data_IF_208235778583
#
_entry.id   IF_208235778583
#
_cell.length_a   1.000
_cell.length_b   1.000
_cell.length_c   1.000
_cell.angle_alpha   90.00
_cell.angle_beta   90.00
_cell.angle_gamma   90.00
#
_symmetry.space_group_name_H-M   'P 1'
#
loop_
_entity.id
_entity.type
_entity.pdbx_description
1 polymer ?
#
# COMPACT_ATOMS: atom_id res chain seq x y z
N UNK A 1 25.01 12.56 -3.19
CA UNK A 1 24.31 12.59 -1.61
C UNK A 1 22.52 11.33 -1.83
N UNK A 2 22.07 12.25 -2.27
CA UNK A 2 20.58 12.17 -2.35
C UNK A 2 20.57 10.10 -3.06
N UNK A 3 21.21 10.15 -4.43
CA UNK A 3 21.57 8.69 -5.11
C UNK A 3 21.74 7.56 -4.32
N UNK A 4 23.01 8.13 -3.37
CA UNK A 4 23.65 7.46 -2.78
C UNK A 4 23.07 7.30 -1.33
N UNK A 5 22.11 8.16 -0.55
CA UNK A 5 21.73 7.40 0.27
C UNK A 5 20.08 6.43 -0.32
N UNK A 6 19.85 6.72 -1.25
CA UNK A 6 18.21 6.02 -2.08
C UNK A 6 19.05 4.36 -1.85
N UNK A 7 20.21 4.20 -2.50
CA UNK A 7 20.99 3.25 -3.29
C UNK A 7 21.46 2.46 -2.10
N UNK A 8 22.21 2.64 -0.87
CA UNK A 8 22.44 2.22 0.43
C UNK A 8 21.10 1.65 0.97
N UNK A 9 20.18 2.48 1.05
CA UNK A 9 18.55 1.63 1.93
C UNK A 9 18.62 0.56 1.36
N UNK A 10 18.02 0.81 -0.48
CA UNK A 10 17.37 -0.45 -0.42
C UNK A 10 18.20 -1.47 -1.21
N UNK A 11 20.04 -1.46 -1.09
CA UNK A 11 20.65 -2.39 -0.92
C UNK A 11 21.27 -2.89 0.58
N UNK A 12 21.04 -2.22 1.42
CA UNK A 12 21.08 -3.05 2.78
C UNK A 12 19.88 -3.20 3.46
N UNK A 13 18.57 -2.91 2.74
CA UNK A 13 17.23 -3.38 3.80
C UNK A 13 16.20 -4.57 2.93
N UNK A 14 16.83 -4.22 0.99
CA UNK A 14 16.03 -5.30 0.35
C UNK A 14 17.02 -6.19 -0.72
N UNK A 15 18.16 -5.79 -0.26
CA UNK A 15 19.09 -6.94 -1.43
C UNK A 15 19.29 -5.66 -3.04
N UNK A 16 18.44 -5.22 -3.32
CA UNK A 16 18.11 -4.16 -4.44
C UNK A 16 18.96 -3.58 -5.03
N UNK A 17 19.85 -3.38 -6.15
CA UNK A 17 20.77 -2.81 -6.44
C UNK A 17 19.80 -1.83 -7.30
N UNK A 18 19.68 -0.29 -7.31
CA UNK A 18 19.55 0.46 -7.73
C UNK A 18 19.99 1.25 -9.24
N UNK A 19 19.87 0.86 -10.20
CA UNK A 19 20.47 2.02 -10.97
C UNK A 19 19.65 3.34 -11.45
N UNK A 20 20.44 4.56 -10.82
CA UNK A 20 19.87 5.90 -10.69
C UNK A 20 19.89 6.49 -12.13
N UNK A 21 20.06 5.73 -13.19
CA UNK A 21 19.25 6.86 -14.09
C UNK A 21 18.31 6.15 -14.74
N UNK A 22 17.99 5.08 -13.90
CA UNK A 22 16.24 4.48 -13.95
C UNK A 22 14.84 4.97 -12.89
N UNK A 23 15.52 6.17 -12.00
CA UNK A 23 14.93 7.00 -11.45
C UNK A 23 14.06 7.91 -11.79
N UNK A 24 12.62 8.04 -11.18
CA UNK A 24 12.24 9.39 -11.77
C UNK A 24 11.45 9.85 -9.91
N UNK A 25 11.58 11.39 -9.89
CA UNK A 25 10.87 11.59 -8.84
C UNK A 25 9.52 12.15 -8.87
N UNK A 26 8.63 12.04 -8.01
CA UNK A 26 7.48 12.80 -7.83
C UNK A 26 7.02 13.23 -6.60
N UNK A 27 5.91 14.36 -6.54
CA UNK A 27 5.65 14.96 -5.12
C UNK A 27 4.67 13.66 -4.15
N UNK A 28 4.20 13.06 -4.89
CA UNK A 28 3.77 11.72 -4.11
C UNK A 28 3.14 10.10 -4.76
N UNK A 29 3.18 8.97 -4.29
CA UNK A 29 3.17 7.72 -4.98
C UNK A 29 1.27 8.00 -5.62
N UNK A 30 0.59 8.90 -5.12
CA UNK A 30 -1.04 9.07 -5.51
C UNK A 30 -0.61 9.76 -6.75
N UNK A 31 0.24 10.64 -7.25
CA UNK A 31 0.84 11.49 -8.13
C UNK A 31 1.18 10.78 -9.58
N UNK A 32 1.98 10.44 -8.45
CA UNK A 32 2.87 8.42 -9.95
C UNK A 32 2.30 8.09 -10.49
N UNK A 33 1.91 7.48 -9.33
CA UNK A 33 0.17 6.38 -10.46
C UNK A 33 -0.78 7.21 -10.95
N UNK A 34 -0.60 8.04 -10.93
CA UNK A 34 -1.92 9.01 -12.01
C UNK A 34 -1.59 8.89 -13.22
N UNK A 35 0.20 9.96 -13.11
CA UNK A 35 0.70 9.57 -14.32
C UNK A 35 1.05 8.69 -14.85
N UNK A 36 1.65 7.30 -14.82
CA UNK A 36 1.68 6.46 -14.58
C UNK A 36 0.34 5.63 -15.83
N UNK A 37 -0.63 5.86 -15.14
CA UNK A 37 -2.32 5.40 -15.47
C UNK A 37 -2.09 5.87 -16.84
N UNK A 38 -2.12 7.61 -17.28
CA UNK A 38 -1.80 8.51 -18.10
C UNK A 38 -0.77 7.98 -19.54
N UNK A 39 0.21 7.81 -18.90
CA UNK A 39 1.73 7.42 -19.44
C UNK A 39 1.39 5.89 -20.65
N UNK A 40 0.58 5.08 -19.60
CA UNK A 40 0.54 3.80 -20.43
C UNK A 40 -0.67 2.96 -20.25
N UNK A 41 -1.65 4.28 -20.80
CA UNK A 41 -3.17 3.68 -20.83
C UNK A 41 -4.03 4.77 -21.71
N UNK A 42 -4.93 4.62 -22.35
CA UNK A 42 -6.01 5.22 -22.63
C UNK A 42 -6.96 5.16 -22.22
N UNK A 43 -8.01 6.61 -22.45
CA UNK A 43 -9.69 6.50 -22.11
C UNK A 43 -10.36 5.26 -22.48
N UNK A 44 -10.86 4.48 -21.56
CA UNK A 44 -11.35 3.29 -21.95
C UNK A 44 -10.52 2.15 -21.52
N UNK A 45 -9.70 2.02 -21.48
CA UNK A 45 -8.80 0.72 -20.86
C UNK A 45 -8.82 0.50 -20.06
N UNK A 46 -8.45 -0.87 -19.48
CA UNK A 46 -8.53 -1.65 -18.04
C UNK A 46 -7.68 -1.27 -17.41
N UNK A 47 -7.64 -1.60 -16.36
CA UNK A 47 -6.98 -1.04 -14.78
C UNK A 47 -7.73 -1.98 -13.99
N UNK A 48 -6.59 -2.81 -13.54
CA UNK A 48 -6.97 -4.17 -12.26
C UNK A 48 -6.25 -3.64 -11.01
N UNK A 49 -7.17 -3.80 -10.12
CA UNK A 49 -6.94 -3.49 -8.75
C UNK A 49 -7.35 -4.75 -7.85
N UNK A 50 -6.87 -5.01 -6.76
CA UNK A 50 -7.14 -5.98 -5.68
C UNK A 50 -8.37 -5.10 -4.58
N UNK A 51 -9.35 -5.04 -4.18
CA UNK A 51 -10.20 -4.44 -3.51
C UNK A 51 -10.53 -5.97 -2.69
N UNK A 52 -10.44 -5.75 -1.20
CA UNK A 52 -10.28 -4.44 -0.71
C UNK A 52 -9.16 -3.65 -0.80
N UNK A 53 -9.15 -2.36 -1.29
CA UNK A 53 -7.51 -1.80 -1.22
C UNK A 53 -7.70 -0.48 -1.09
N UNK A 54 -6.34 0.01 -1.21
CA UNK A 54 -6.79 2.03 -0.67
C UNK A 54 -7.35 2.68 -1.98
N UNK A 55 -8.59 3.06 -1.42
CA UNK A 55 -9.51 3.82 -1.88
C UNK A 55 -9.38 4.83 -3.62
N UNK A 56 -7.64 5.36 -3.17
CA UNK A 56 -7.79 6.73 -4.22
C UNK A 56 -7.04 5.73 -5.39
N UNK A 57 -6.71 4.59 -5.63
CA UNK A 57 -6.54 3.88 -6.93
C UNK A 57 -8.16 4.00 -8.25
N UNK A 58 -9.23 3.41 -7.25
CA UNK A 58 -10.44 3.36 -7.81
C UNK A 58 -10.67 4.52 -8.37
N UNK A 59 -10.44 5.90 -7.54
CA UNK A 59 -10.51 7.43 -8.16
C UNK A 59 -9.63 7.37 -8.93
N UNK A 60 -8.22 7.42 -9.27
CA UNK A 60 -7.31 7.57 -10.03
C UNK A 60 -7.70 7.15 -11.28
N UNK A 61 -8.34 6.09 -11.07
CA UNK A 61 -8.95 5.02 -12.95
C UNK A 61 -9.97 5.64 -13.23
N UNK A 62 -10.99 6.20 -12.13
CA UNK A 62 -12.02 6.75 -13.05
C UNK A 62 -12.12 8.22 -13.68
N UNK A 63 -11.20 9.02 -12.53
CA UNK A 63 -11.01 10.50 -13.11
C UNK A 63 -10.14 10.38 -13.91
N UNK A 64 -8.81 9.08 -14.51
CA UNK A 64 -8.74 9.23 -15.62
C UNK A 64 -9.02 8.74 -17.07
N UNK A 65 -10.42 8.57 -17.00
CA UNK A 65 -11.34 7.65 -18.02
C UNK A 65 -11.42 6.45 -18.04
N UNK A 66 -10.42 5.78 -17.55
CA UNK A 66 -9.92 3.96 -17.82
C UNK A 66 -11.12 3.19 -16.67
N UNK A 67 -11.16 2.23 -17.24
CA UNK A 67 -12.08 1.18 -16.55
C UNK A 67 -11.76 0.04 -15.20
N UNK A 68 -12.16 0.10 -14.18
CA UNK A 68 -11.87 -0.62 -13.23
C UNK A 68 -12.04 -2.41 -13.17
N UNK A 69 -11.27 -2.63 -13.08
CA UNK A 69 -11.25 -4.02 -13.26
C UNK A 69 -10.95 -4.57 -11.82
N UNK A 70 -11.62 -5.63 -11.21
CA UNK A 70 -11.68 -5.82 -9.99
C UNK A 70 -11.35 -7.12 -9.38
N UNK A 71 -10.21 -7.71 -9.31
CA UNK A 71 -9.39 -8.78 -9.11
C UNK A 71 -9.74 -8.80 -7.65
N UNK A 72 -11.17 -8.83 -6.89
CA UNK A 72 -11.11 -9.43 -5.78
C UNK A 72 -10.88 -10.43 -5.08
N UNK A 73 -9.55 -10.01 -3.56
CA UNK A 73 -9.25 -10.45 -2.76
C UNK A 73 -10.11 -11.84 -2.04
N UNK A 74 -9.90 -12.87 -2.02
CA UNK A 74 -10.23 -14.29 -1.18
C UNK A 74 -9.94 -13.97 0.19
N UNK A 75 -11.02 -13.87 1.02
CA UNK A 75 -10.61 -14.09 2.31
C UNK A 75 -11.10 -14.99 2.87
N UNK A 76 -9.94 -15.76 3.67
CA UNK A 76 -10.74 -17.60 4.71
C UNK A 76 -9.99 -17.09 5.60
N UNK A 77 -10.60 -17.23 6.67
CA UNK A 77 -10.79 -17.23 8.03
C UNK A 77 -10.10 -15.74 8.08
N UNK A 78 -9.62 -14.97 7.86
CA UNK A 78 -9.41 -13.61 7.61
C UNK A 78 -7.97 -13.64 7.40
N UNK A 79 -7.55 -14.38 6.52
CA UNK A 79 -6.05 -14.92 5.77
C UNK A 79 -6.72 -13.98 4.07
N UNK A 80 -6.02 -13.63 3.92
CA UNK A 80 -6.42 -12.50 2.47
C UNK A 80 -5.04 -13.37 1.39
N UNK A 81 -5.78 -13.86 0.14
CA UNK A 81 -5.14 -14.34 -0.47
C UNK A 81 -5.57 -13.73 -2.36
N UNK A 82 -4.60 -13.48 -2.97
CA UNK A 82 -5.14 -13.35 -4.79
C UNK A 82 -5.53 -14.24 -5.55
N UNK A 83 -6.64 -14.31 -6.29
CA UNK A 83 -7.74 -14.62 -6.97
C UNK A 83 -7.22 -14.77 -8.42
N UNK A 84 -5.79 -15.90 -8.32
CA UNK A 84 -5.00 -16.23 -9.67
C UNK A 84 -5.50 -16.48 -10.98
N UNK A 85 -6.54 -17.18 -10.89
CA UNK A 85 -7.28 -17.60 -11.89
C UNK A 85 -8.65 -16.58 -12.70
N UNK A 86 -8.36 -16.13 -11.68
CA UNK A 86 -9.56 -14.64 -12.07
C UNK A 86 -8.52 -13.29 -12.66
N UNK A 87 -6.93 -13.74 -12.10
CA UNK A 87 -6.16 -12.30 -12.47
C UNK A 87 -5.83 -13.16 -13.75
N UNK A 88 -5.59 -14.12 -14.26
CA UNK A 88 -5.43 -14.87 -15.71
C UNK A 88 -6.42 -14.43 -16.36
N UNK A 89 -7.63 -14.67 -15.95
CA UNK A 89 -9.11 -14.20 -16.90
C UNK A 89 -8.99 -13.10 -17.18
N UNK A 90 -9.13 -12.33 -15.87
CA UNK A 90 -9.08 -10.21 -16.32
C UNK A 90 -7.55 -10.04 -17.08
N UNK A 91 -6.60 -10.04 -16.77
CA UNK A 91 -5.06 -10.00 -17.60
C UNK A 91 -5.28 -10.50 -19.15
N UNK A 92 -5.79 -12.10 -19.68
CA UNK A 92 -5.96 -11.99 -20.98
C UNK A 92 -6.70 -11.10 -21.89
N UNK A 93 -7.74 -10.00 -21.60
CA UNK A 93 -8.56 -8.87 -21.76
C UNK A 93 -7.79 -8.14 -22.76
N UNK A 94 -7.92 -7.96 -23.95
CA UNK A 94 -6.96 -7.47 -24.72
C UNK A 94 -7.35 -5.17 -24.20
N UNK A 95 -7.99 -5.26 -23.11
CA UNK A 95 -8.23 -3.62 -23.04
C UNK A 95 -7.08 -3.67 -21.71
N UNK A 96 -7.22 -4.76 -21.11
CA UNK A 96 -6.76 -4.56 -19.92
C UNK A 96 -5.26 -4.34 -20.38
N UNK A 97 -4.19 -3.20 -19.57
CA UNK A 97 -3.21 -2.25 -19.74
C UNK A 97 -2.16 -2.53 -18.65
N UNK A 98 -2.86 -2.39 -17.32
CA UNK A 98 -2.11 -1.90 -15.91
C UNK A 98 -2.77 -2.81 -15.13
N UNK A 99 -1.94 -3.05 -14.04
CA UNK A 99 -2.70 -3.76 -12.63
C UNK A 99 -1.63 -2.78 -11.86
N UNK A 100 -2.33 -2.46 -10.84
CA UNK A 100 -1.80 -1.38 -9.46
C UNK A 100 -1.84 -2.05 -8.33
N UNK A 101 -0.70 -3.07 -8.58
CA UNK A 101 -0.33 -4.12 -7.33
C UNK A 101 0.47 -2.92 -5.74
N UNK A 102 -0.51 -3.03 -4.72
CA UNK A 102 -0.61 -2.80 -3.33
C UNK A 102 0.29 -3.94 -2.28
N UNK A 103 1.55 -3.85 -2.23
CA UNK A 103 2.69 -4.44 -1.50
C UNK A 103 3.63 -3.81 -0.52
N UNK A 104 3.47 -3.89 0.85
CA UNK A 104 2.49 -4.32 1.80
C UNK A 104 1.05 -3.87 1.66
N UNK A 105 0.16 -4.69 1.64
CA UNK A 105 -1.14 -4.32 1.34
C UNK A 105 -2.40 -4.09 2.16
N UNK A 106 -2.81 -2.74 1.69
CA UNK A 106 -3.46 -1.79 2.79
C UNK A 106 -4.75 -1.80 2.16
N UNK A 107 -5.81 -2.29 3.25
CA UNK A 107 -5.40 -1.79 4.43
C UNK A 107 -5.54 -3.32 5.24
N UNK A 108 -5.30 -4.55 4.52
CA UNK A 108 -5.20 -5.95 5.16
C UNK A 108 -3.93 -6.51 5.62
N UNK A 109 -2.65 -5.32 5.10
CA UNK A 109 -1.66 -5.70 6.04
C UNK A 109 -0.92 -7.13 5.31
N UNK A 110 -1.75 -7.43 3.82
CA UNK A 110 -0.47 -8.75 4.12
C UNK A 110 0.96 -8.15 3.05
N UNK A 111 1.89 -9.11 3.69
CA UNK A 111 3.20 -8.91 2.77
C UNK A 111 3.34 -9.87 2.22
N UNK A 112 3.07 -9.80 0.45
CA UNK A 112 2.81 -10.59 -0.22
C UNK A 112 4.38 -11.82 -0.18
N UNK A 113 4.42 -12.87 -0.68
CA UNK A 113 5.56 -13.85 -1.09
C UNK A 113 6.12 -13.39 -2.13
N UNK A 114 7.50 -13.83 -2.21
CA UNK A 114 8.15 -13.78 -3.74
C UNK A 114 7.76 -14.81 -4.35
N UNK A 115 7.05 -15.96 -4.43
CA UNK A 115 6.13 -16.70 -4.81
C UNK A 115 4.89 -15.90 -5.46
N UNK A 116 4.09 -15.29 -4.91
CA UNK A 116 2.97 -14.69 -5.14
C UNK A 116 3.17 -13.92 -6.29
N UNK A 117 4.36 -12.88 -5.85
CA UNK A 117 4.71 -11.43 -6.51
C UNK A 117 5.27 -12.10 -7.93
N UNK A 118 5.94 -12.78 -8.13
CA UNK A 118 6.24 -13.58 -9.33
C UNK A 118 4.95 -14.28 -10.40
N UNK A 119 3.97 -14.89 -9.51
CA UNK A 119 3.00 -15.25 -10.37
C UNK A 119 2.32 -13.98 -10.82
N UNK A 120 2.82 -13.10 -10.24
CA UNK A 120 1.52 -12.03 -10.82
C UNK A 120 2.11 -11.54 -11.94
N UNK A 121 4.00 -11.11 -11.62
CA UNK A 121 4.58 -10.65 -12.94
C UNK A 121 4.20 -11.89 -14.16
N UNK A 122 4.20 -13.37 -13.65
CA UNK A 122 4.42 -14.47 -15.04
C UNK A 122 3.07 -13.65 -16.02
N UNK A 123 1.94 -13.43 -14.96
CA UNK A 123 0.52 -13.41 -15.55
C UNK A 123 0.53 -11.89 -16.61
N UNK A 124 1.34 -11.07 -15.57
CA UNK A 124 1.10 -9.83 -16.58
C UNK A 124 1.87 -9.53 -17.73
N UNK A 125 3.16 -10.25 -17.67
CA UNK A 125 3.97 -10.10 -18.65
C UNK A 125 3.88 -11.04 -19.92
N UNK A 126 3.00 -12.01 -19.55
CA UNK A 126 2.60 -12.89 -20.73
C UNK A 126 1.21 -12.33 -21.53
N UNK A 127 0.20 -11.06 -20.76
CA UNK A 127 -0.62 -10.64 -21.31
C UNK A 127 -0.19 -8.72 -21.77
N UNK A 128 0.99 -8.27 -21.51
CA UNK A 128 1.56 -7.04 -21.96
C UNK A 128 0.93 -6.11 -20.66
N UNK A 129 0.49 -6.35 -19.83
CA UNK A 129 0.05 -5.72 -18.84
C UNK A 129 1.29 -5.29 -17.76
N UNK A 130 1.27 -3.98 -17.76
CA UNK A 130 2.17 -2.81 -16.76
C UNK A 130 1.70 -3.03 -15.73
N UNK A 131 2.47 -3.64 -14.68
CA UNK A 131 2.58 -3.95 -13.06
C UNK A 131 2.80 -2.79 -12.62
N UNK A 132 1.88 -1.65 -11.83
CA UNK A 132 2.62 -0.48 -11.09
C UNK A 132 2.48 -0.96 -9.35
N UNK A 133 3.92 -1.17 -9.11
CA UNK A 133 3.58 -1.88 -7.56
C UNK A 133 3.69 -0.12 -6.62
N UNK A 134 2.92 -0.14 -6.16
CA UNK A 134 2.97 0.31 -4.93
C UNK A 134 3.62 0.15 -3.27
N UNK A 135 4.57 0.32 -3.45
CA UNK A 135 5.40 -0.07 -2.18
C UNK A 135 5.60 0.94 -1.41
N UNK A 136 4.90 1.63 -0.55
CA UNK A 136 4.85 2.78 -0.24
C UNK A 136 4.88 2.49 1.56
N UNK A 137 5.00 1.08 1.74
CA UNK A 137 4.52 0.33 3.13
C UNK A 137 6.20 -0.27 2.88
N UNK A 138 6.70 -0.66 2.09
CA UNK A 138 7.99 -1.61 2.39
C UNK A 138 8.48 -1.77 3.27
N UNK A 139 8.98 -0.86 3.86
CA UNK A 139 10.09 -0.93 5.43
C UNK A 139 8.77 -1.24 6.84
N UNK A 140 8.00 -0.76 6.54
CA UNK A 140 6.97 -1.11 7.51
C UNK A 140 6.88 -2.60 7.83
N UNK A 141 7.25 -3.67 7.97
CA UNK A 141 7.25 -5.20 7.85
C UNK A 141 7.70 -5.59 8.86
N UNK A 142 6.46 -6.60 9.64
CA UNK A 142 7.18 -7.12 11.37
C UNK A 142 7.85 -8.50 11.40
N UNK A 143 8.64 -8.73 12.42
CA UNK A 143 9.52 -9.74 12.32
C UNK A 143 8.37 -11.27 12.15
N UNK A 144 9.65 -11.97 10.94
CA UNK A 144 8.68 -12.88 11.24
C UNK A 144 8.23 -13.01 9.43
N UNK A 145 8.54 -11.79 8.65
CA UNK A 145 8.01 -11.57 7.55
C UNK A 145 9.02 -10.72 7.13
N UNK A 146 9.12 -10.73 5.39
CA UNK A 146 10.07 -10.40 4.82
C UNK A 146 9.33 -9.46 3.44
N UNK A 147 9.53 -8.40 3.15
CA UNK A 147 8.98 -7.25 2.26
C UNK A 147 10.06 -7.62 0.66
N UNK A 148 9.41 -8.45 -0.35
CA UNK A 148 10.03 -8.59 -1.50
C UNK A 148 10.05 -7.82 -2.32
N UNK A 149 10.60 -6.78 -2.86
CA UNK A 149 10.83 -5.70 -3.85
C UNK A 149 9.84 -6.19 -4.78
N UNK A 150 8.81 -5.89 -5.70
CA UNK A 150 8.04 -6.78 -7.35
C UNK A 150 9.59 -6.70 -8.22
N UNK A 151 10.47 -5.81 -8.53
CA UNK A 151 11.75 -5.94 -9.16
C UNK A 151 12.38 -7.09 -9.00
N UNK A 152 13.10 -7.36 -7.47
CA UNK A 152 13.38 -8.93 -7.45
C UNK A 152 12.75 -9.80 -7.62
N UNK A 153 11.25 -10.03 -7.59
CA UNK A 153 10.18 -11.17 -7.49
C UNK A 153 10.40 -11.31 -9.15
N UNK A 154 10.07 -10.44 -10.24
CA UNK A 154 9.66 -10.52 -11.60
C UNK A 154 10.24 -9.82 -12.44
N UNK A 155 10.49 -10.40 -14.02
CA UNK A 155 11.15 -9.31 -14.75
C UNK A 155 10.18 -8.76 -15.83
N UNK A 156 8.91 -8.51 -15.30
CA UNK A 156 7.63 -8.17 -16.22
C UNK A 156 8.12 -6.56 -15.84
N UNK A 157 7.36 -6.51 -16.85
CA UNK A 157 7.60 -4.51 -17.16
C UNK A 157 7.02 -3.63 -15.59
N UNK A 158 7.26 -2.99 -14.94
CA UNK A 158 6.99 -2.32 -13.85
C UNK A 158 7.57 -1.06 -13.57
N UNK A 159 6.70 -0.22 -12.47
CA UNK A 159 6.73 0.62 -12.02
C UNK A 159 6.55 0.79 -10.75
N UNK A 160 8.02 0.58 -9.99
CA UNK A 160 7.89 0.35 -8.76
C UNK A 160 7.95 1.52 -7.94
N UNK A 161 6.70 2.58 -7.30
CA UNK A 161 6.55 3.46 -6.12
C UNK A 161 7.15 3.29 -4.48
N UNK A 162 7.92 4.15 -4.21
CA UNK A 162 8.03 4.29 -2.79
C UNK A 162 7.93 5.68 -2.06
N UNK A 163 8.18 5.51 -1.32
CA UNK A 163 8.25 7.03 -0.49
C UNK A 163 8.70 7.14 0.97
N UNK A 164 9.53 7.55 2.05
CA UNK A 164 10.26 7.64 2.96
C UNK A 164 8.66 8.02 3.97
N UNK A 165 7.65 8.70 3.07
CA UNK A 165 6.77 9.34 3.94
C UNK A 165 5.34 8.72 4.92
N UNK A 166 5.75 7.47 4.78
CA UNK A 166 4.91 6.35 5.95
C UNK A 166 6.00 5.66 6.69
N UNK A 167 6.99 5.51 6.18
CA UNK A 167 8.23 5.12 7.36
C UNK A 167 8.20 5.46 8.50
N UNK A 168 8.77 7.32 7.66
CA UNK A 168 9.20 8.38 9.33
C UNK A 168 8.23 9.36 9.06
N UNK A 169 7.02 9.32 9.02
CA UNK A 169 5.73 10.04 9.24
C UNK A 169 6.01 11.44 8.82
N UNK A 170 6.76 11.43 7.45
CA UNK A 170 6.78 12.73 7.04
C UNK A 170 6.28 13.58 5.33
N UNK A 171 5.32 12.55 5.17
CA UNK A 171 4.34 12.61 4.08
C UNK A 171 4.26 13.81 3.90
N UNK A 172 3.94 14.92 4.40
CA UNK A 172 4.16 16.50 4.19
C UNK A 172 5.36 16.93 3.38
N UNK A 173 6.23 16.12 3.31
CA UNK A 173 7.30 16.58 2.52
C UNK A 173 7.23 16.50 1.27
N UNK A 174 6.94 15.47 1.04
CA UNK A 174 6.03 15.48 -0.32
C UNK A 174 7.44 14.95 -1.75
N UNK A 175 7.68 13.63 -1.29
CA UNK A 175 9.11 12.72 -2.08
C UNK A 175 8.12 11.38 -2.32
N UNK A 176 7.98 11.12 -3.56
CA UNK A 176 8.30 9.56 -4.01
C UNK A 176 9.58 9.26 -4.81
N UNK A 177 9.89 8.13 -4.98
CA UNK A 177 10.83 7.67 -6.04
C UNK A 177 10.00 6.63 -6.83
N UNK A 178 10.40 6.60 -7.79
CA UNK A 178 9.57 5.46 -8.90
C UNK A 178 10.71 4.79 -10.06
N UNK A 179 11.05 3.83 -9.52
CA UNK A 179 12.30 2.71 -10.29
C UNK A 179 11.22 2.36 -11.17
N UNK A 180 11.96 2.35 -12.62
CA UNK A 180 11.53 1.70 -13.57
C UNK A 180 12.15 0.77 -14.43
N UNK A 181 11.71 -0.56 -14.69
CA UNK A 181 11.93 -1.51 -14.90
C UNK A 181 13.05 -1.33 -16.19
N UNK A 182 13.15 -0.62 -17.01
CA UNK A 182 13.76 0.05 -18.37
C UNK A 182 13.90 0.84 -18.61
N UNK A 183 14.36 1.57 -19.81
CA UNK A 183 15.09 2.86 -20.10
C UNK A 183 13.91 3.69 -21.22
N UNK A 184 13.08 2.56 -21.60
CA UNK A 184 12.18 3.00 -22.85
C UNK A 184 10.84 3.42 -21.55
N UNK A 185 10.91 2.25 -20.68
CA UNK A 185 9.27 3.00 -19.63
C UNK A 185 9.71 4.27 -18.47
N UNK A 186 11.22 4.56 -18.54
CA UNK A 186 11.06 5.89 -17.62
C UNK A 186 10.92 7.01 -19.04
N UNK A 187 11.66 6.71 -19.83
CA UNK A 187 11.60 8.03 -20.75
C UNK A 187 10.21 8.41 -21.11
N UNK A 188 9.29 7.05 -21.73
CA UNK A 188 7.85 7.26 -21.65
C UNK A 188 7.08 7.84 -20.24
N UNK A 189 7.48 7.94 -19.28
CA UNK A 189 6.80 8.26 -17.79
C UNK A 189 7.36 9.35 -18.11
N UNK A 190 8.64 9.71 -18.07
CA UNK A 190 9.14 11.05 -17.68
C UNK A 190 8.48 12.20 -18.60
N UNK A 191 8.34 11.81 -19.51
CA UNK A 191 7.52 12.55 -20.83
C UNK A 191 5.70 12.68 -20.61
N UNK A 192 5.30 11.87 -19.59
CA UNK A 192 4.02 12.63 -19.11
C UNK A 192 4.30 13.58 -17.97
N UNK A 193 5.40 13.13 -16.96
CA UNK A 193 5.37 13.84 -15.82
C UNK A 193 6.10 15.49 -16.28
N UNK A 194 6.61 15.21 -17.54
CA UNK A 194 7.11 16.68 -18.07
C UNK A 194 5.75 17.53 -19.08
N UNK A 195 4.80 17.12 -19.76
CA UNK A 195 3.12 17.47 -19.64
C UNK A 195 2.43 17.80 -18.88
N UNK A 196 2.67 17.46 -17.83
CA UNK A 196 1.56 18.03 -16.48
C UNK A 196 2.71 19.01 -15.75
N UNK A 197 4.09 19.39 -16.32
CA UNK A 197 4.64 20.04 -15.57
C UNK A 197 5.20 20.11 -14.11
N UNK A 198 4.84 18.69 -13.66
CA UNK A 198 5.30 18.66 -12.50
C UNK A 198 6.99 18.28 -11.98
N UNK A 199 7.08 19.94 -11.75
CA UNK A 199 9.00 20.03 -11.01
C UNK A 199 9.06 19.09 -10.01
N UNK A 200 10.21 18.36 -9.73
CA UNK A 200 10.77 17.21 -9.39
C UNK A 200 10.44 17.29 -7.69
N UNK A 201 10.95 18.04 -7.28
CA UNK A 201 11.76 17.92 -5.48
C UNK A 201 11.47 19.32 -4.89
N UNK A 202 10.99 18.63 -3.72
CA UNK A 202 10.95 20.19 -2.82
C UNK A 202 12.36 20.13 -1.88
N UNK A 203 13.34 20.84 -1.70
CA UNK A 203 14.54 20.66 -0.91
C UNK A 203 14.73 20.23 -0.12
N UNK A 204 13.59 19.95 0.97
CA UNK A 204 13.71 19.34 1.84
C UNK A 204 12.97 18.45 2.01
N UNK A 205 12.72 17.80 1.40
CA UNK A 205 12.53 16.54 0.66
C UNK A 205 13.55 15.58 0.93
N UNK A 206 14.54 16.09 -0.68
CA UNK A 206 16.18 15.24 -1.04
C UNK A 206 16.55 15.25 0.54
N UNK A 207 16.77 16.10 1.20
CA UNK A 207 17.67 16.63 2.59
C UNK A 207 16.77 15.50 3.76
N UNK A 208 15.96 15.37 3.87
CA UNK A 208 15.15 13.93 4.56
C UNK A 208 14.98 12.65 4.11
N UNK A 209 15.67 12.33 3.11
CA UNK A 209 16.20 11.27 2.24
C UNK A 209 17.17 10.72 3.05
N UNK A 210 18.08 11.97 3.08
CA UNK A 210 19.75 12.06 3.75
C UNK A 210 20.00 11.55 4.78
N UNK A 211 18.67 12.38 5.90
CA UNK A 211 18.65 11.95 6.81
C UNK A 211 17.60 10.38 7.56
N UNK A 212 16.86 10.62 6.64
CA UNK A 212 16.33 9.04 6.99
C UNK A 212 16.70 7.57 6.55
N UNK A 213 17.85 7.72 4.94
CA UNK A 213 18.24 6.70 4.47
C UNK A 213 19.62 6.64 5.02
N UNK A 214 19.79 6.39 6.19
CA UNK A 214 21.22 6.17 6.95
C UNK A 214 21.19 5.12 8.03
N UNK A 215 22.24 4.67 8.91
CA UNK A 215 22.42 4.22 9.74
C UNK A 215 21.63 4.18 11.04
N UNK A 216 21.62 5.59 10.99
CA UNK A 216 20.55 6.27 12.21
C UNK A 216 19.06 6.22 11.89
N UNK A 217 18.72 6.13 10.90
CA UNK A 217 17.18 6.14 9.97
C UNK A 217 17.11 4.94 10.57
N UNK A 218 17.84 4.07 10.06
CA UNK A 218 17.59 2.49 10.16
C UNK A 218 17.82 2.22 11.93
N UNK A 219 18.25 2.52 12.86
CA UNK A 219 18.23 2.53 14.10
C UNK A 219 16.82 2.48 14.74
N UNK A 220 16.58 3.93 14.38
CA UNK A 220 15.46 4.08 14.47
C UNK A 220 14.18 3.36 14.43
N UNK A 221 13.44 3.22 13.09
CA UNK A 221 12.88 2.15 12.27
C UNK A 221 12.82 1.17 12.67
N UNK A 222 13.86 0.35 13.32
CA UNK A 222 14.25 -0.88 14.27
C UNK A 222 13.11 -1.10 14.77
N UNK A 223 13.59 0.20 16.25
CA UNK A 223 12.90 0.41 17.43
C UNK A 223 11.09 0.75 16.82
N UNK A 224 11.02 1.46 16.10
CA UNK A 224 9.31 1.84 15.57
C UNK A 224 9.03 0.30 15.26
N UNK A 225 9.84 -0.57 14.74
CA UNK A 225 8.64 -1.92 14.17
C UNK A 225 8.12 -2.39 15.62
N UNK A 226 9.30 -2.74 16.43
CA UNK A 226 9.31 -3.18 17.80
C UNK A 226 7.63 -2.81 18.15
N UNK A 227 7.82 -1.42 18.30
CA UNK A 227 6.76 -0.61 19.31
C UNK A 227 5.19 -0.59 18.71
N UNK A 228 5.22 -0.51 17.17
CA UNK A 228 4.13 -1.13 16.22
C UNK A 228 3.82 -2.50 16.24
N UNK A 229 4.70 -3.30 16.40
CA UNK A 229 4.47 -4.77 16.81
C UNK A 229 3.60 -4.75 17.98
N UNK A 230 4.45 -4.14 19.30
CA UNK A 230 3.46 -4.55 20.78
C UNK A 230 2.05 -3.24 20.30
N UNK A 231 1.77 -2.40 19.65
CA UNK A 231 0.70 -2.16 19.53
C UNK A 231 -0.47 -3.25 18.95
N UNK A 232 0.15 -3.78 17.44
CA UNK A 232 -0.74 -5.06 16.93
C UNK A 232 -1.21 -6.10 18.01
N UNK A 233 -0.07 -6.38 18.97
CA UNK A 233 -0.64 -7.36 20.05
C UNK A 233 -1.79 -7.25 21.29
N UNK A 234 -1.74 -5.34 21.10
CA UNK A 234 -2.55 -4.61 22.05
C UNK A 234 -3.93 -4.63 21.46
N UNK A 235 -3.88 -4.84 19.80
CA UNK A 235 -5.30 -4.61 19.31
C UNK A 235 -5.77 -6.28 18.96
N UNK A 236 -4.73 -6.97 18.87
CA UNK A 236 -5.13 -8.67 19.28
C UNK A 236 -5.75 -9.24 19.81
N UNK A 237 -5.33 -8.95 21.38
CA UNK A 237 -5.66 -9.11 22.85
C UNK A 237 -7.47 -8.37 22.80
N UNK A 238 -7.39 -7.33 22.24
CA UNK A 238 -8.99 -6.68 22.53
C UNK A 238 -9.51 -7.83 21.69
N UNK A 239 -9.40 -7.81 20.16
CA UNK A 239 -10.43 -8.50 19.53
C UNK A 239 -10.62 -9.30 20.02
N UNK A 240 -9.53 -10.60 20.83
CA UNK A 240 -10.05 -11.43 21.39
C UNK A 240 -10.56 -11.36 22.34
N UNK A 241 -10.62 -10.67 23.38
CA UNK A 241 -11.42 -10.26 24.39
C UNK A 241 -12.88 -9.83 24.25
N UNK A 242 -13.05 -9.30 22.84
CA UNK A 242 -14.25 -9.17 22.22
C UNK A 242 -15.03 -9.40 20.81
N UNK A 243 -14.42 -10.45 20.71
CA UNK A 243 -15.16 -11.46 19.87
C UNK A 243 -15.19 -11.03 18.33
N UNK A 244 -14.40 -9.74 18.05
CA UNK A 244 -13.97 -8.82 17.18
C UNK A 244 -13.00 -9.92 15.92
N UNK A 245 -13.21 -10.20 14.71
CA UNK A 245 -12.47 -10.82 13.82
C UNK A 245 -11.01 -10.12 13.61
N UNK A 246 -10.42 -10.37 13.83
CA UNK A 246 -9.12 -9.76 13.26
C UNK A 246 -7.47 -11.22 13.04
N UNK A 247 -7.08 -10.57 12.08
CA UNK A 247 -6.28 -11.00 11.72
C UNK A 247 -5.12 -10.26 11.89
N UNK A 248 -3.48 -10.83 12.79
CA UNK A 248 -2.71 -9.37 12.66
C UNK A 248 -1.70 -9.15 11.57
N UNK A 249 -1.99 -8.26 11.18
CA UNK A 249 -0.93 -7.37 10.04
C UNK A 249 0.52 -7.91 9.68
N UNK A 250 0.81 -8.45 8.98
CA UNK A 250 2.65 -8.76 8.93
C UNK A 250 3.31 -7.71 8.52
N UNK A 251 2.56 -6.61 8.32
CA UNK A 251 3.09 -5.02 7.91
C UNK A 251 2.14 -3.98 8.02
N UNK A 252 2.42 -2.97 7.48
CA UNK A 252 1.89 -1.84 7.76
C UNK A 252 1.99 -1.26 9.33
N UNK A 253 1.59 0.08 9.76
CA UNK A 253 0.65 0.64 10.63
C UNK A 253 -0.64 0.61 11.02
N UNK A 254 -1.61 -0.29 10.05
CA UNK A 254 -2.75 -0.53 9.70
C UNK A 254 -3.32 -1.85 10.44
N UNK A 255 -4.58 -1.77 11.31
CA UNK A 255 -5.09 -2.84 11.56
C UNK A 255 -6.69 -3.10 11.03
N UNK A 256 -7.11 -4.02 10.32
CA UNK A 256 -7.93 -4.44 9.99
C UNK A 256 -9.10 -4.95 10.50
N UNK A 257 -10.25 -4.28 11.54
CA UNK A 257 -11.28 -4.75 12.43
C UNK A 257 -12.57 -5.50 11.63
N UNK A 258 -12.65 -6.59 11.70
CA UNK A 258 -13.85 -7.22 11.15
C UNK A 258 -15.14 -7.27 12.95
N UNK A 259 -15.97 -5.56 12.40
CA UNK A 259 -16.72 -5.72 13.18
C UNK A 259 -17.81 -6.36 13.15
N UNK A 260 -18.31 -6.67 11.88
CA UNK A 260 -19.40 -7.15 11.50
C UNK A 260 -19.45 -8.48 11.89
N UNK A 261 -18.55 -9.20 12.57
CA UNK A 261 -18.77 -10.65 12.80
C UNK A 261 -19.01 -10.21 14.64
N UNK A 262 -18.80 -8.93 14.97
CA UNK A 262 -19.28 -8.58 16.55
C UNK A 262 -20.87 -8.20 16.13
N UNK A 263 -21.54 -8.18 14.82
CA UNK A 263 -22.48 -7.79 14.84
C UNK A 263 -22.86 -6.82 14.77
N UNK A 264 -21.85 -5.72 14.10
CA UNK A 264 -21.92 -4.11 13.63
C UNK A 264 -22.58 -4.25 12.20
N UNK A 265 -23.16 -3.37 11.82
CA UNK A 265 -23.72 -3.17 10.34
C UNK A 265 -22.93 -1.94 10.07
N UNK A 266 -22.47 -1.70 8.59
CA UNK A 266 -21.07 -0.43 7.97
C UNK A 266 -22.55 0.85 8.93
N UNK A 267 -23.49 1.01 8.45
CA UNK A 267 -24.00 2.40 9.30
C UNK A 267 -23.58 2.25 10.83
N UNK A 268 -23.78 1.42 11.77
CA UNK A 268 -23.91 1.37 13.00
C UNK A 268 -21.96 2.13 13.28
N UNK A 269 -21.34 1.18 12.73
CA UNK A 269 -19.51 1.68 12.90
C UNK A 269 -19.51 2.97 12.72
N UNK A 270 -20.01 3.50 11.32
CA UNK A 270 -19.90 4.97 11.20
C UNK A 270 -20.89 5.67 12.59
N UNK A 271 -22.39 5.84 12.78
CA UNK A 271 -22.89 5.82 13.45
C UNK A 271 -22.16 6.25 15.02
N UNK A 272 -21.78 5.21 15.65
CA UNK A 272 -21.70 4.73 17.32
C UNK A 272 -20.64 5.06 17.34
N UNK A 273 -19.19 4.47 16.52
CA UNK A 273 -17.98 4.85 17.02
C UNK A 273 -17.47 6.05 15.92
N UNK A 274 -17.56 6.17 14.99
CA UNK A 274 -16.50 6.91 14.34
C UNK A 274 -17.56 8.72 14.82
N UNK A 275 -18.22 8.58 14.80
CA UNK A 275 -19.64 9.99 14.82
C UNK A 275 -19.39 9.66 16.58
N UNK A 276 -20.13 8.63 17.23
CA UNK A 276 -20.98 9.00 18.53
C UNK A 276 -19.46 8.50 19.77
N UNK A 277 -18.18 7.98 19.07
CA UNK A 277 -17.35 8.11 20.16
C UNK A 277 -16.08 8.85 19.84
N UNK A 278 -16.35 9.79 18.66
CA UNK A 278 -15.07 10.71 17.89
C UNK A 278 -13.68 9.48 17.79
N UNK A 279 -13.52 8.56 17.48
CA UNK A 279 -12.20 7.61 17.25
C UNK A 279 -12.57 8.18 15.67
N UNK A 280 -11.90 8.57 15.29
CA UNK A 280 -11.15 8.85 13.84
C UNK A 280 -10.26 7.49 13.23
N UNK A 281 -11.04 6.69 12.74
CA UNK A 281 -10.70 5.54 11.81
C UNK A 281 -11.53 5.62 10.47
N UNK A 282 -11.34 4.85 9.63
CA UNK A 282 -11.65 4.72 8.30
C UNK A 282 -12.41 3.35 8.16
N UNK A 283 -13.98 3.58 7.69
CA UNK A 283 -14.89 2.35 7.20
C UNK A 283 -14.60 1.71 6.56
N UNK A 284 -15.03 0.27 6.50
CA UNK A 284 -14.13 -0.62 5.20
C UNK A 284 -14.92 -0.56 3.80
N UNK A 285 -15.92 -0.22 3.64
CA UNK A 285 -16.51 0.20 2.55
C UNK A 285 -16.14 0.95 1.63
N UNK A 286 -14.93 1.89 1.89
CA UNK A 286 -14.17 2.92 1.35
C UNK A 286 -13.26 2.44 0.47
N UNK A 287 -12.84 1.43 0.94
CA UNK A 287 -11.48 0.46 0.17
C UNK A 287 -12.57 -0.88 -0.66
N UNK A 288 -13.63 -0.41 -0.90
CA UNK A 288 -14.39 -0.83 -2.18
C UNK A 288 -14.81 -2.70 -2.18
N UNK A 289 -15.41 -3.27 -2.48
CA UNK A 289 -15.63 -4.81 -2.38
C UNK A 289 -14.80 -5.58 -1.61
N UNK A 290 -15.89 -6.52 -0.21
CA UNK A 290 -15.48 -7.15 0.80
C UNK A 290 -14.52 -6.20 2.34
N UNK A 291 -14.69 -4.80 1.91
CA UNK A 291 -14.57 -4.15 3.22
C UNK A 291 -16.10 -3.94 3.91
N UNK A 292 -17.30 -4.16 3.50
CA UNK A 292 -18.25 -4.24 4.10
C UNK A 292 -18.24 -5.40 5.90
N UNK A 293 -19.04 -4.02 6.63
CA UNK A 293 -18.76 -5.09 8.42
C UNK A 293 -17.20 -4.83 8.99
N UNK A 294 -16.49 -3.84 8.17
CA UNK A 294 -14.51 -3.58 8.65
C UNK A 294 -14.63 -2.37 8.78
N UNK A 295 -14.07 -2.23 9.80
CA UNK A 295 -12.89 -1.01 10.31
C UNK A 295 -11.58 -0.78 10.17
N UNK A 296 -10.70 0.30 9.47
CA UNK A 296 -9.44 0.20 9.69
C UNK A 296 -9.08 1.29 10.58
N UNK A 297 -7.88 0.68 11.13
CA UNK A 297 -7.46 1.41 12.44
C UNK A 297 -6.13 1.81 12.60
N UNK A 298 -5.59 2.87 12.54
CA UNK A 298 -4.36 3.29 12.35
C UNK A 298 -3.81 3.10 13.78
N UNK A 299 -2.63 2.10 13.90
CA UNK A 299 -2.20 2.02 15.24
C UNK A 299 -0.81 2.89 15.52
N UNK A 300 -0.20 3.52 14.50
CA UNK A 300 0.85 4.48 14.62
C UNK A 300 0.99 5.75 15.40
N UNK A 301 0.54 5.21 16.69
CA UNK A 301 0.30 6.24 17.75
C UNK A 301 0.46 6.02 19.30
N UNK A 302 0.47 6.81 20.08
CA UNK A 302 1.20 6.28 21.51
C UNK A 302 0.45 4.73 21.69
N UNK A 303 1.04 4.13 22.70
CA UNK A 303 -0.05 3.00 23.32
C UNK A 303 -1.17 3.46 23.81
N UNK A 304 -0.87 4.58 24.78
CA UNK A 304 -1.84 5.34 25.54
C UNK A 304 -3.64 5.63 24.77
N UNK A 305 -2.82 6.33 23.39
CA UNK A 305 -3.91 6.88 22.77
C UNK A 305 -4.59 6.03 22.00
N UNK A 306 -3.82 4.62 21.67
CA UNK A 306 -4.86 3.24 21.02
C UNK A 306 -5.47 3.07 21.95
N UNK A 307 -5.17 2.24 23.16
CA UNK A 307 -6.22 1.74 24.31
C UNK A 307 -6.90 2.24 24.79
N UNK A 308 -7.04 3.97 24.83
CA UNK A 308 -8.52 4.59 24.86
C UNK A 308 -9.21 4.60 23.41
N UNK A 309 -8.46 4.58 22.01
CA UNK A 309 -9.60 4.24 21.33
C UNK A 309 -10.36 3.07 21.35
N UNK A 310 -9.89 2.03 21.60
CA UNK A 310 -10.09 0.46 22.03
C UNK A 310 -11.02 0.66 22.85
N UNK A 311 -11.18 1.11 23.92
CA UNK A 311 -12.19 1.33 24.99
C UNK A 311 -13.44 1.72 24.96
N UNK A 312 -13.29 3.00 24.02
CA UNK A 312 -14.25 3.59 23.58
C UNK A 312 -14.82 2.67 22.19
N UNK A 313 -14.24 1.99 21.69
CA UNK A 313 -14.71 1.19 20.65
C UNK A 313 -15.52 0.08 21.25
N UNK A 314 -15.01 -0.49 22.76
CA UNK A 314 -15.39 -1.82 22.91
C UNK A 314 -17.13 -1.19 24.28
N UNK A 315 -17.14 -0.01 24.22
CA UNK A 315 -18.50 0.88 24.63
C UNK A 315 -19.58 0.73 23.61
N UNK A 316 -19.34 0.30 22.83
CA UNK A 316 -20.38 0.30 21.54
C UNK A 316 -20.75 -0.88 21.46
N UNK A 317 -19.96 -2.01 21.28
CA UNK A 317 -20.14 -3.56 21.30
C UNK A 317 -20.85 -4.12 22.79
N UNK A 318 -20.86 -3.76 23.67
CA UNK A 318 -21.47 -3.96 25.02
C UNK A 318 -22.58 -3.53 25.24
N UNK A 319 -23.44 -2.92 24.17
CA UNK A 319 -24.59 -2.76 24.26
C UNK A 319 -25.79 -3.42 23.14
#
# INVERSE_FOLDING_TARGET
EYYDALTWWFDKRFGMKIHTDLVSMMPTVVSAINVAIRAFSNPGDKVIIQQPVYDPFAELIKKTGRVMVNNVLICNDGVYEMDFPLLEEQAADPDAKIMILCSPHNPVGRVWTKEELARVGEICKKNNVLVIADEIHSDLVYAGYVHTPFALASDAPHLLCTSLGKTFNVAGLRLANIFSSSAELKKQYDQEIDAYSYSASNTFGLEMVQAAYSPEGEAWLEELLVYLQGNVEVVSEWCQKHNVGFTAPQGTFLCWLDLGSAGLTDEEIIKKIIMGKEVICVPGPWFGKGGEGHLRLNIGCTRKTLVEALDRIASVLNN
#
